data_IF_337796458043
#
_entry.id   IF_337796458043
#
_cell.length_a   1.000
_cell.length_b   1.000
_cell.length_c   1.000
_cell.angle_alpha   90.00
_cell.angle_beta   90.00
_cell.angle_gamma   90.00
#
_symmetry.space_group_name_H-M   'P 1'
#
loop_
_entity.id
_entity.type
_entity.pdbx_description
1 polymer ?
#
# COMPACT_ATOMS: atom_id res chain seq x y z
N UNK A 1 -24.14 32.14 -14.25
CA UNK A 1 -23.84 30.36 -13.35
C UNK A 1 -22.89 29.86 -13.71
N UNK A 2 -21.36 30.25 -13.35
CA UNK A 2 -20.55 29.46 -13.74
C UNK A 2 -20.20 28.40 -12.75
N UNK A 3 -20.33 26.94 -13.02
CA UNK A 3 -20.22 25.71 -12.49
C UNK A 3 -18.89 25.76 -12.63
N UNK A 4 -18.64 25.33 -11.53
CA UNK A 4 -16.75 24.88 -10.91
C UNK A 4 -16.99 23.51 -11.53
N UNK A 5 -15.48 23.06 -12.10
CA UNK A 5 -15.22 21.74 -12.48
C UNK A 5 -15.18 21.16 -11.03
N UNK A 6 -15.30 19.66 -10.69
CA UNK A 6 -15.34 18.73 -9.80
C UNK A 6 -13.18 18.48 -9.70
N UNK A 7 -12.98 19.11 -8.61
CA UNK A 7 -11.12 18.49 -8.24
C UNK A 7 -10.90 17.24 -8.77
N UNK A 8 -10.71 16.63 -9.52
CA UNK A 8 -9.83 15.33 -10.29
C UNK A 8 -8.99 15.31 -8.75
N UNK A 9 -9.49 14.05 -7.92
CA UNK A 9 -8.61 13.08 -7.01
C UNK A 9 -7.58 12.73 -8.03
N UNK A 10 -6.41 13.33 -7.81
CA UNK A 10 -4.59 13.41 -7.94
C UNK A 10 -4.23 11.90 -7.33
N UNK A 11 -4.35 11.22 -9.03
CA UNK A 11 -3.28 9.36 -8.41
C UNK A 11 -2.18 10.19 -8.06
N UNK A 12 -2.13 9.25 -6.56
CA UNK A 12 -0.62 10.03 -6.40
C UNK A 12 0.47 9.28 -7.08
N UNK A 13 1.05 9.87 -7.83
CA UNK A 13 1.98 10.15 -8.68
C UNK A 13 3.40 9.53 -7.69
N UNK A 14 3.76 8.81 -8.44
CA UNK A 14 5.48 8.56 -7.71
C UNK A 14 6.17 9.47 -7.19
N UNK A 15 6.05 10.80 -7.16
CA UNK A 15 6.70 12.01 -6.65
C UNK A 15 6.00 12.55 -5.59
N UNK A 16 4.74 11.38 -5.05
CA UNK A 16 4.23 12.10 -3.62
C UNK A 16 4.52 11.23 -2.52
N UNK A 17 5.54 9.81 -2.84
CA UNK A 17 6.13 9.11 -2.42
C UNK A 17 7.69 9.89 -1.75
N UNK A 18 7.74 10.29 -2.76
CA UNK A 18 9.37 11.04 -2.92
C UNK A 18 9.25 12.16 -1.80
N UNK A 19 7.85 13.16 -2.26
CA UNK A 19 7.80 13.81 -1.31
C UNK A 19 7.36 13.41 -0.02
N UNK A 20 6.62 12.59 0.53
CA UNK A 20 6.46 12.12 1.41
C UNK A 20 7.77 11.59 2.47
N UNK A 21 8.52 10.69 1.36
CA UNK A 21 10.06 10.40 2.04
C UNK A 21 10.52 12.01 2.50
N UNK A 22 10.98 12.53 1.78
CA UNK A 22 11.84 13.66 1.90
C UNK A 22 10.96 14.70 2.84
N UNK A 23 10.12 14.73 3.11
CA UNK A 23 9.20 15.23 4.38
C UNK A 23 9.12 14.75 5.78
N UNK A 24 9.91 13.16 6.10
CA UNK A 24 10.30 12.32 6.91
C UNK A 24 11.82 12.68 7.20
N UNK A 25 12.60 12.68 5.99
CA UNK A 25 14.10 12.76 5.99
C UNK A 25 14.60 13.81 7.11
N UNK A 26 14.41 15.61 6.06
CA UNK A 26 14.19 17.05 6.50
C UNK A 26 14.12 17.10 8.33
N UNK A 27 13.59 16.92 9.02
CA UNK A 27 13.96 16.79 10.44
C UNK A 27 14.55 15.67 11.21
N UNK A 28 14.80 14.91 10.69
CA UNK A 28 15.86 14.11 10.95
C UNK A 28 17.35 14.59 10.85
N UNK A 29 17.21 15.25 9.41
CA UNK A 29 18.60 15.85 9.23
C UNK A 29 18.67 16.73 10.06
N UNK A 30 18.26 17.66 10.22
CA UNK A 30 17.82 18.84 11.35
C UNK A 30 18.44 18.28 12.52
N UNK A 31 17.44 17.03 13.11
CA UNK A 31 17.60 17.19 14.53
C UNK A 31 19.09 16.42 14.96
N UNK A 32 20.00 15.73 13.94
CA UNK A 32 20.99 15.26 13.90
C UNK A 32 21.86 16.06 13.79
N UNK A 33 21.82 17.81 13.19
CA UNK A 33 22.75 18.63 12.84
C UNK A 33 22.77 19.57 14.34
N UNK A 34 21.29 19.55 14.93
CA UNK A 34 21.65 20.54 16.16
C UNK A 34 22.09 19.60 17.57
N UNK A 35 21.78 18.27 17.24
CA UNK A 35 21.95 17.07 18.26
C UNK A 35 23.63 17.39 18.34
N UNK A 36 24.37 16.99 17.08
CA UNK A 36 25.86 16.97 16.86
C UNK A 36 26.16 18.43 17.42
N UNK A 37 25.81 19.90 16.88
CA UNK A 37 26.43 21.26 17.38
C UNK A 37 26.18 21.03 18.89
N UNK A 38 24.97 20.41 19.59
CA UNK A 38 25.45 21.00 20.98
C UNK A 38 26.07 19.86 21.74
N UNK A 39 26.75 18.61 21.03
CA UNK A 39 27.73 17.86 21.79
C UNK A 39 29.30 18.21 21.71
N UNK A 40 29.14 18.70 19.98
CA UNK A 40 30.34 19.38 19.72
C UNK A 40 30.82 20.85 20.29
N UNK A 41 30.06 21.19 20.95
CA UNK A 41 30.29 22.20 22.38
C UNK A 41 30.93 21.71 23.82
N UNK A 42 30.76 20.40 23.97
CA UNK A 42 31.75 20.08 25.12
C UNK A 42 33.19 19.08 24.23
N UNK A 43 33.22 19.39 23.32
CA UNK A 43 34.21 17.94 22.71
C UNK A 43 35.53 18.63 21.65
N UNK A 44 36.31 18.62 22.20
CA UNK A 44 37.55 18.75 21.16
C UNK A 44 37.65 18.57 19.96
N UNK A 45 38.54 19.05 18.70
CA UNK A 45 38.25 19.06 17.25
C UNK A 45 38.57 17.21 16.82
N UNK A 46 39.06 16.85 17.86
CA UNK A 46 39.48 15.21 17.87
C UNK A 46 38.40 14.46 17.88
N UNK A 47 37.24 14.91 18.96
CA UNK A 47 36.03 14.02 19.21
C UNK A 47 36.31 13.91 20.57
N UNK A 48 37.21 13.60 21.45
CA UNK A 48 37.15 13.95 22.78
C UNK A 48 36.57 14.68 23.72
N UNK A 49 36.12 14.47 24.71
CA UNK A 49 35.12 15.04 25.59
C UNK A 49 36.12 16.18 26.23
N UNK A 50 35.89 17.70 26.18
CA UNK A 50 36.99 18.79 26.90
C UNK A 50 36.92 18.39 28.51
N UNK A 51 37.95 18.79 29.39
CA UNK A 51 38.40 17.82 30.77
C UNK A 51 37.57 19.20 31.16
N UNK A 52 37.01 19.12 32.27
CA UNK A 52 36.13 19.26 32.92
C UNK A 52 34.69 19.87 32.40
N UNK A 53 34.07 19.42 31.35
CA UNK A 53 32.56 19.59 30.82
C UNK A 53 32.31 17.98 30.85
N UNK A 54 32.58 16.81 31.60
CA UNK A 54 32.35 15.59 31.15
C UNK A 54 30.30 15.85 31.90
N UNK A 55 30.65 16.28 32.91
CA UNK A 55 28.80 16.28 33.49
C UNK A 55 27.88 16.97 32.26
N UNK A 56 28.16 18.43 32.00
CA UNK A 56 27.68 19.27 30.88
C UNK A 56 27.56 18.11 29.45
N UNK A 57 28.48 17.25 29.10
CA UNK A 57 28.48 16.49 28.26
C UNK A 57 27.16 15.47 27.84
N UNK A 58 27.23 14.35 29.23
CA UNK A 58 26.70 13.55 29.45
C UNK A 58 24.74 14.39 29.90
N UNK A 59 24.79 14.84 30.02
CA UNK A 59 23.46 16.36 29.97
C UNK A 59 22.91 16.53 28.53
N UNK A 60 23.86 16.69 27.81
CA UNK A 60 23.54 16.99 26.20
C UNK A 60 22.88 15.95 26.00
N UNK A 61 23.77 14.68 25.74
CA UNK A 61 23.81 13.66 25.21
C UNK A 61 22.32 13.11 26.32
N UNK A 62 21.97 13.28 27.18
CA UNK A 62 20.82 12.41 28.03
C UNK A 62 19.65 13.56 26.82
N UNK A 63 20.12 14.70 27.30
CA UNK A 63 18.46 15.41 26.26
C UNK A 63 18.57 15.07 25.11
N UNK A 64 19.40 15.09 23.98
CA UNK A 64 19.53 14.84 22.95
C UNK A 64 18.92 13.33 22.62
N UNK A 65 19.09 12.54 23.38
CA UNK A 65 18.75 11.06 23.28
C UNK A 65 16.90 10.85 23.43
N UNK A 66 16.79 11.82 24.41
CA UNK A 66 15.07 11.94 25.05
C UNK A 66 14.31 12.03 23.56
N UNK A 67 15.20 13.15 22.66
CA UNK A 67 14.43 14.18 21.92
C UNK A 67 14.19 12.77 20.58
N UNK A 68 15.51 12.64 20.55
CA UNK A 68 16.04 11.53 19.18
C UNK A 68 14.48 9.76 19.02
N UNK A 69 14.41 10.02 20.87
CA UNK A 69 13.46 8.68 21.26
C UNK A 69 11.97 9.28 20.77
N UNK A 70 11.70 10.55 20.60
CA UNK A 70 10.25 11.14 20.35
C UNK A 70 9.91 11.22 19.30
N UNK A 71 11.28 11.34 19.00
CA UNK A 71 10.99 11.88 17.45
C UNK A 71 10.83 10.36 16.80
N UNK A 72 11.64 9.46 16.92
CA UNK A 72 11.49 8.23 16.29
C UNK A 72 10.32 7.33 16.65
N UNK A 73 9.53 7.54 17.51
CA UNK A 73 7.99 7.53 18.00
C UNK A 73 7.12 7.72 17.06
N UNK A 74 7.37 9.28 16.59
CA UNK A 74 6.40 10.20 15.75
C UNK A 74 6.88 9.79 14.02
N UNK A 75 8.14 9.59 13.60
CA UNK A 75 8.20 8.70 12.13
C UNK A 75 7.61 7.50 12.24
N UNK A 76 7.81 6.76 13.19
CA UNK A 76 7.19 5.42 13.54
C UNK A 76 5.92 5.49 13.50
N UNK A 77 4.88 6.58 13.83
CA UNK A 77 3.51 7.10 13.88
C UNK A 77 3.01 7.06 11.69
N UNK A 78 4.04 7.80 11.41
CA UNK A 78 4.04 8.30 10.28
C UNK A 78 4.07 7.41 9.36
N UNK A 79 5.39 6.19 9.28
CA UNK A 79 5.31 5.74 8.46
C UNK A 79 4.34 4.28 8.57
N UNK A 80 4.04 4.01 9.86
CA UNK A 80 2.97 3.57 9.69
C UNK A 80 1.60 4.02 9.26
N UNK A 81 1.14 5.11 9.15
CA UNK A 81 0.40 5.69 8.62
C UNK A 81 0.36 5.43 6.95
N UNK A 82 1.51 6.17 6.24
CA UNK A 82 1.67 5.71 5.37
C UNK A 82 1.61 4.56 4.32
N UNK A 83 2.43 3.28 5.43
CA UNK A 83 2.44 1.85 4.81
C UNK A 83 0.71 1.68 5.08
N UNK A 84 -0.18 2.24 6.10
CA UNK A 84 -1.12 1.55 6.54
C UNK A 84 -2.12 1.43 5.19
N UNK A 85 -2.68 0.36 4.54
CA UNK A 85 -3.23 -0.32 3.44
C UNK A 85 -4.49 0.66 3.63
N UNK A 86 -4.68 1.47 2.12
CA UNK A 86 -6.12 2.40 1.90
C UNK A 86 -7.42 1.28 2.42
N UNK A 87 -7.88 1.52 3.26
CA UNK A 87 -9.26 0.29 3.41
C UNK A 87 -9.67 -0.05 2.00
N UNK A 88 -9.59 -1.52 1.79
CA UNK A 88 -10.17 -2.00 0.32
C UNK A 88 -11.63 -1.42 0.40
N UNK A 89 -12.51 -1.04 -0.44
CA UNK A 89 -14.17 -0.46 0.08
C UNK A 89 -14.39 -0.79 -1.73
N UNK A 90 -16.23 -1.07 -1.59
CA UNK A 90 -16.61 -0.85 -2.87
C UNK A 90 -15.97 -0.20 -3.98
N UNK A 91 -15.82 -0.10 -4.70
CA UNK A 91 -15.47 0.62 -5.99
C UNK A 91 -16.18 0.23 -7.38
N UNK A 92 -16.49 1.10 -7.69
CA UNK A 92 -17.68 0.79 -9.20
C UNK A 92 -17.05 1.33 -10.30
N UNK A 93 -17.01 0.32 -11.24
CA UNK A 93 -15.98 1.05 -12.50
C UNK A 93 -16.75 0.42 -13.57
N UNK A 94 -16.70 1.64 -14.03
CA UNK A 94 -17.83 1.48 -15.44
C UNK A 94 -16.60 0.92 -16.97
N UNK A 95 -17.44 0.76 -17.35
CA UNK A 95 -16.74 0.06 -19.19
C UNK A 95 -17.81 0.10 -20.03
N UNK A 96 -16.82 0.62 -20.96
CA UNK A 96 -17.69 0.71 -22.67
C UNK A 96 -16.89 -0.62 -23.08
N UNK A 97 -17.57 -1.70 -23.11
CA UNK A 97 -17.60 -2.68 -23.57
C UNK A 97 -17.59 -3.52 -25.27
N UNK A 98 -17.55 -4.36 -25.92
CA UNK A 98 -18.16 -5.24 -26.94
C UNK A 98 -19.46 -4.91 -27.14
N UNK A 99 -20.35 -5.28 -28.00
CA UNK A 99 -21.44 -4.82 -28.24
C UNK A 99 -22.52 -3.77 -27.15
N UNK A 100 -21.32 -2.51 -27.43
CA UNK A 100 -22.40 -1.51 -26.67
C UNK A 100 -22.61 -0.14 -27.85
N UNK A 101 -23.83 -0.33 -28.10
CA UNK A 101 -24.31 0.87 -28.89
C UNK A 101 -23.68 2.17 -28.53
N UNK A 102 -23.54 2.65 -29.74
CA UNK A 102 -22.94 4.38 -29.27
C UNK A 102 -24.09 5.03 -28.64
N UNK A 103 -23.99 5.66 -27.33
CA UNK A 103 -24.90 6.50 -26.34
C UNK A 103 -25.45 5.07 -25.33
N UNK A 104 -25.24 4.28 -25.17
CA UNK A 104 -25.84 2.85 -24.49
C UNK A 104 -25.03 3.45 -22.87
N UNK A 105 -25.22 3.20 -21.52
CA UNK A 105 -25.00 3.53 -20.59
C UNK A 105 -23.83 2.43 -20.23
N UNK A 106 -22.84 2.64 -19.48
CA UNK A 106 -21.57 1.86 -19.56
C UNK A 106 -22.09 0.54 -18.59
N UNK A 107 -21.39 -0.37 -18.80
CA UNK A 107 -21.76 -1.71 -17.69
C UNK A 107 -21.27 -1.42 -16.32
N UNK A 108 -21.77 -1.61 -15.41
CA UNK A 108 -21.31 -1.16 -14.04
C UNK A 108 -20.53 -2.41 -13.50
N UNK A 109 -19.26 -2.46 -12.65
CA UNK A 109 -18.68 -3.48 -11.61
C UNK A 109 -18.43 -3.38 -10.24
N UNK A 110 -18.98 -4.04 -9.64
CA UNK A 110 -18.16 -3.26 -8.47
C UNK A 110 -17.37 -4.48 -7.94
N UNK A 111 -16.06 -4.02 -7.03
CA UNK A 111 -15.14 -4.40 -6.99
C UNK A 111 -14.97 -3.96 -5.38
N UNK A 112 -14.18 -4.78 -4.38
CA UNK A 112 -12.96 -4.19 -3.50
C UNK A 112 -11.55 -3.60 -3.65
N UNK A 113 -11.46 -1.84 -3.75
CA UNK A 113 -10.65 -1.75 -4.33
C UNK A 113 -9.88 -0.40 -3.63
N UNK A 114 -8.92 -0.49 -3.85
CA UNK A 114 -8.32 1.24 -2.73
C UNK A 114 -8.60 2.64 -3.62
N UNK A 115 -8.43 2.57 -4.98
CA UNK A 115 -8.46 3.07 -6.08
C UNK A 115 -9.00 2.67 -7.29
N UNK A 116 -9.28 3.76 -8.23
CA UNK A 116 -9.19 2.72 -9.46
C UNK A 116 -8.59 2.13 -10.68
N UNK A 117 -7.25 2.42 -10.62
CA UNK A 117 -6.24 1.59 -10.85
C UNK A 117 -6.10 -0.13 -10.20
N UNK A 118 -5.99 0.11 -9.11
CA UNK A 118 -6.60 -1.01 -8.49
C UNK A 118 -7.16 -1.64 -8.30
N UNK A 119 -9.00 -1.37 -8.32
CA UNK A 119 -10.09 -1.85 -8.92
C UNK A 119 -9.84 -2.44 -10.38
N UNK A 120 -9.73 -1.73 -10.98
CA UNK A 120 -9.20 -2.55 -13.02
C UNK A 120 -8.47 -3.50 -12.72
N UNK A 121 -7.24 -3.65 -12.29
CA UNK A 121 -6.52 -4.43 -11.67
C UNK A 121 -7.25 -5.78 -11.02
N UNK A 122 -7.77 -5.67 -9.99
CA UNK A 122 -8.78 -6.55 -9.51
C UNK A 122 -9.55 -7.04 -10.36
N UNK A 123 -10.71 -6.59 -10.95
CA UNK A 123 -11.44 -6.55 -11.96
C UNK A 123 -10.89 -7.60 -13.24
N UNK A 124 -10.08 -7.04 -13.55
CA UNK A 124 -9.01 -8.03 -15.02
C UNK A 124 -8.69 -9.54 -14.76
N UNK A 125 -8.68 -9.59 -13.11
CA UNK A 125 -7.72 -11.05 -12.65
C UNK A 125 -9.36 -12.33 -12.56
N UNK A 126 -10.49 -11.19 -12.51
CA UNK A 126 -11.54 -12.29 -12.12
C UNK A 126 -12.64 -12.66 -12.80
N UNK A 127 -12.49 -14.22 -12.92
CA UNK A 127 -13.36 -15.20 -13.86
C UNK A 127 -14.48 -14.79 -14.88
N UNK A 128 -15.36 -13.73 -13.46
CA UNK A 128 -16.90 -14.06 -14.49
C UNK A 128 -16.30 -12.74 -15.55
N UNK A 129 -15.41 -11.57 -14.59
CA UNK A 129 -15.23 -10.47 -15.97
C UNK A 129 -14.49 -11.10 -17.09
N UNK A 130 -13.77 -12.17 -16.74
CA UNK A 130 -13.19 -12.83 -17.85
C UNK A 130 -14.41 -13.56 -19.14
N UNK A 131 -15.02 -14.41 -18.14
CA UNK A 131 -15.82 -14.68 -19.17
C UNK A 131 -17.86 -13.82 -19.57
N UNK A 132 -17.64 -12.40 -18.91
CA UNK A 132 -18.33 -11.46 -19.27
C UNK A 132 -17.74 -10.84 -20.86
N UNK A 133 -16.18 -10.71 -20.69
CA UNK A 133 -15.71 -10.37 -22.24
C UNK A 133 -16.02 -11.16 -23.48
N UNK A 134 -16.20 -12.84 -22.93
CA UNK A 134 -15.94 -14.18 -23.62
C UNK A 134 -17.76 -13.88 -24.51
N UNK A 135 -18.46 -13.60 -23.92
CA UNK A 135 -20.33 -13.42 -24.03
C UNK A 135 -20.42 -12.17 -24.76
N UNK A 136 -19.73 -11.32 -24.19
CA UNK A 136 -20.27 -9.85 -24.90
C UNK A 136 -19.67 -9.44 -26.68
N UNK A 137 -18.70 -10.19 -26.74
CA UNK A 137 -17.83 -10.07 -28.18
C UNK A 137 -18.70 -10.98 -29.12
N UNK A 138 -18.79 -9.72 -30.32
CA UNK A 138 -19.56 -10.45 -31.34
C UNK A 138 -18.64 -11.68 -32.26
N UNK A 139 -19.27 -12.48 -33.10
CA UNK A 139 -18.69 -13.42 -33.55
C UNK A 139 -17.80 -12.88 -34.82
N UNK A 140 -16.40 -12.71 -34.99
CA UNK A 140 -15.28 -12.41 -35.75
C UNK A 140 -14.38 -11.36 -35.68
N UNK A 141 -14.68 -10.58 -34.39
CA UNK A 141 -13.70 -9.96 -34.21
C UNK A 141 -12.74 -10.48 -33.33
N UNK A 142 -11.99 -10.41 -34.40
CA UNK A 142 -10.60 -11.27 -33.87
C UNK A 142 -9.60 -10.52 -33.47
N UNK A 143 -9.26 -9.29 -33.23
CA UNK A 143 -8.49 -8.33 -33.60
C UNK A 143 -7.99 -7.44 -32.12
N UNK A 144 -8.35 -7.55 -30.88
CA UNK A 144 -7.97 -6.51 -29.98
C UNK A 144 -8.09 -7.45 -29.04
N UNK A 145 -7.20 -8.16 -27.55
CA UNK A 145 -7.18 -8.31 -26.43
C UNK A 145 -7.40 -6.70 -25.97
N UNK A 146 -8.69 -5.92 -26.44
CA UNK A 146 -9.24 -4.59 -26.36
C UNK A 146 -9.83 -5.18 -24.96
N UNK A 147 -9.35 -4.62 -23.62
CA UNK A 147 -9.89 -4.88 -22.55
C UNK A 147 -11.07 -3.49 -22.88
N UNK A 148 -12.38 -3.86 -22.05
CA UNK A 148 -13.48 -2.93 -22.42
C UNK A 148 -12.36 -1.26 -21.79
N UNK A 149 -12.89 -0.30 -22.56
CA UNK A 149 -12.69 1.46 -21.98
C UNK A 149 -13.33 1.29 -20.79
N UNK A 150 -12.44 1.64 -19.58
CA UNK A 150 -12.52 2.29 -18.63
C UNK A 150 -13.40 3.98 -19.00
N UNK A 151 -14.25 4.35 -18.66
CA UNK A 151 -15.02 5.20 -18.36
C UNK A 151 -14.98 5.99 -16.89
N UNK A 152 -13.95 6.65 -16.53
CA UNK A 152 -13.01 7.48 -15.73
C UNK A 152 -14.33 8.16 -14.94
N UNK A 153 -14.92 9.05 -15.64
CA UNK A 153 -15.92 9.96 -15.28
C UNK A 153 -17.06 9.00 -14.17
N UNK A 154 -17.48 7.88 -14.82
CA UNK A 154 -18.47 7.04 -14.59
C UNK A 154 -18.04 5.97 -13.49
N UNK A 155 -16.69 6.10 -13.22
CA UNK A 155 -16.01 5.23 -12.08
C UNK A 155 -15.90 5.75 -10.52
N UNK A 156 -16.53 4.99 -9.53
CA UNK A 156 -16.70 6.17 -8.57
C UNK A 156 -16.42 5.23 -6.82
N UNK A 157 -16.03 5.50 -6.07
CA UNK A 157 -16.38 4.98 -4.27
C UNK A 157 -17.50 4.42 -4.32
N UNK A 158 -17.64 3.53 -4.07
CA UNK A 158 -19.12 2.98 -3.22
C UNK A 158 -20.16 2.91 -4.70
N UNK A 159 -20.95 2.20 -4.63
CA UNK A 159 -22.51 2.13 -4.77
C UNK A 159 -23.33 3.03 -5.46
N UNK A 160 -23.05 4.49 -5.36
CA UNK A 160 -24.11 5.06 -5.28
C UNK A 160 -24.91 6.10 -6.47
N UNK A 161 -24.61 5.18 -7.52
CA UNK A 161 -25.34 5.48 -8.45
C UNK A 161 -26.09 4.79 -8.90
N UNK A 162 -27.25 5.31 -9.27
CA UNK A 162 -28.43 4.55 -10.16
C UNK A 162 -27.89 4.10 -11.12
N UNK A 163 -28.39 2.57 -11.07
CA UNK A 163 -28.03 1.72 -12.37
C UNK A 163 -27.70 -0.06 -12.18
N UNK A 164 -27.73 -1.08 -12.54
CA UNK A 164 -27.78 -2.15 -12.47
C UNK A 164 -26.28 -2.72 -12.37
N UNK A 165 -25.84 -3.22 -11.52
CA UNK A 165 -24.57 -3.65 -10.89
C UNK A 165 -24.32 -5.32 -10.92
N UNK A 166 -23.01 -5.25 -11.71
CA UNK A 166 -22.58 -6.20 -11.52
C UNK A 166 -21.26 -6.40 -9.98
N UNK A 167 -21.95 -7.16 -9.22
CA UNK A 167 -21.11 -7.13 -7.89
C UNK A 167 -20.09 -8.58 -7.79
N UNK A 168 -19.02 -8.13 -8.09
CA UNK A 168 -18.16 -9.28 -8.13
C UNK A 168 -17.00 -9.28 -6.76
N UNK A 169 -17.15 -8.79 -5.56
CA UNK A 169 -17.22 -8.75 -4.30
C UNK A 169 -16.64 -10.03 -3.81
N UNK A 170 -17.95 -10.55 -3.92
CA UNK A 170 -18.05 -11.91 -3.61
C UNK A 170 -16.85 -12.98 -3.99
N UNK A 171 -16.66 -12.92 -5.14
CA UNK A 171 -16.05 -13.70 -6.13
C UNK A 171 -14.14 -13.22 -5.89
N UNK A 172 -14.24 -12.40 -5.33
CA UNK A 172 -12.91 -11.76 -4.69
C UNK A 172 -12.71 -12.25 -3.51
N UNK A 173 -13.20 -11.98 -2.79
CA UNK A 173 -13.42 -12.93 -0.99
C UNK A 173 -13.06 -14.26 -1.50
N UNK A 174 -13.95 -14.89 -2.28
CA UNK A 174 -13.74 -16.31 -2.54
C UNK A 174 -11.92 -16.32 -2.80
N UNK A 175 -11.81 -15.85 -4.12
CA UNK A 175 -10.50 -15.99 -4.01
C UNK A 175 -9.39 -15.77 -3.41
N UNK A 176 -9.43 -14.71 -2.51
CA UNK A 176 -8.59 -14.38 -1.51
C UNK A 176 -8.67 -15.41 -0.68
N UNK A 177 -9.74 -16.09 0.49
CA UNK A 177 -10.14 -17.11 0.79
C UNK A 177 -8.95 -18.49 0.60
N UNK A 178 -9.33 -19.22 -0.70
CA UNK A 178 -8.32 -19.78 -1.20
C UNK A 178 -7.11 -19.83 -1.32
N UNK A 179 -6.35 -18.37 -1.51
CA UNK A 179 -5.24 -18.36 -1.76
C UNK A 179 -4.59 -18.24 -0.25
N UNK A 180 -5.03 -17.93 0.64
CA UNK A 180 -5.01 -17.76 2.10
C UNK A 180 -4.88 -19.49 2.99
N UNK A 181 -5.63 -20.22 2.24
CA UNK A 181 -5.82 -21.50 2.50
C UNK A 181 -4.99 -22.52 1.93
N UNK A 182 -4.37 -22.60 0.57
CA UNK A 182 -3.31 -22.98 -0.16
C UNK A 182 -2.09 -22.62 0.39
N UNK A 183 -1.73 -21.64 1.24
CA UNK A 183 -0.27 -20.88 1.50
C UNK A 183 0.06 -21.95 3.51
N UNK A 184 -0.81 -22.46 3.53
CA UNK A 184 -0.87 -23.07 4.84
C UNK A 184 0.26 -23.91 5.09
N UNK A 185 1.33 -23.48 5.16
CA UNK A 185 2.58 -24.93 5.37
C UNK A 185 2.41 -25.71 5.96
N UNK A 186 2.79 -26.74 5.76
CA UNK A 186 2.51 -28.61 6.69
C UNK A 186 3.10 -28.21 7.58
N UNK A 187 2.63 -28.63 8.78
CA UNK A 187 3.46 -28.85 10.23
C UNK A 187 4.49 -29.34 10.31
N UNK A 188 5.71 -28.94 10.75
CA UNK A 188 6.85 -29.88 10.51
C UNK A 188 6.61 -31.12 11.15
N UNK A 189 7.08 -32.42 10.60
CA UNK A 189 6.59 -33.50 11.52
C UNK A 189 7.52 -33.92 13.03
N UNK A 190 7.03 -34.30 13.69
CA UNK A 190 7.27 -34.91 14.91
C UNK A 190 9.04 -34.99 14.98
N UNK A 191 9.52 -34.52 16.64
CA UNK A 191 11.03 -35.23 16.47
C UNK A 191 11.01 -36.54 16.50
N UNK A 192 11.67 -37.24 15.50
CA UNK A 192 11.72 -38.89 15.97
C UNK A 192 12.73 -39.18 16.95
N UNK A 193 12.85 -40.22 17.14
CA UNK A 193 13.06 -40.78 18.68
C UNK A 193 14.69 -41.08 18.34
N UNK A 194 15.34 -39.94 19.48
CA UNK A 194 17.01 -39.68 19.16
C UNK A 194 17.62 -40.93 19.72
N UNK A 195 18.43 -41.41 18.65
CA UNK A 195 18.98 -42.90 18.30
C UNK A 195 20.20 -42.52 19.33
N UNK A 196 20.56 -43.31 20.93
CA UNK A 196 21.36 -43.62 22.08
C UNK A 196 22.50 -44.08 21.40
N UNK A 197 23.97 -43.09 21.20
CA UNK A 197 25.11 -43.57 21.26
C UNK A 197 25.67 -44.88 22.16
N UNK A 198 26.48 -45.61 21.47
CA UNK A 198 26.84 -46.65 22.19
C UNK A 198 28.04 -46.33 23.43
N UNK A 199 27.90 -46.71 24.28
CA UNK A 199 28.80 -47.23 25.54
C UNK A 199 30.07 -47.39 25.24
N UNK A 200 31.39 -46.35 24.66
CA UNK A 200 32.33 -47.32 24.88
C UNK A 200 32.91 -47.95 26.25
N UNK A 201 33.05 -49.28 26.44
CA UNK A 201 33.94 -49.60 27.43
C UNK A 201 35.58 -49.61 27.69
N UNK A 202 35.77 -49.16 29.37
CA UNK A 202 37.24 -49.24 29.23
C UNK A 202 37.78 -50.35 30.36
#
# INVERSE_FOLDING_TARGET
MTRQPPARAAVPHPSHLIDDIQALLDPLRQMHRRHQAALDEHRTKDGYVIEGHHAAYEEARYTTAIEASDTLDTIRNRLERLIAAPAHRAFTIALKGPGHDEGASPWLFVVNATDLDDAHRTLTQLPSYKNWLVDTRAPGDTDSASNADVVSDHSHVGTRAPGTYLDLRQEQEQILASRTASRSVPAPPPPGPSSAAPRRSR
#
